data_IF_495607042352
#
_entry.id   IF_495607042352
#
_cell.length_a   1.000
_cell.length_b   1.000
_cell.length_c   1.000
_cell.angle_alpha   90.00
_cell.angle_beta   90.00
_cell.angle_gamma   90.00
#
_symmetry.space_group_name_H-M   'P 1'
#
loop_
_entity.id
_entity.type
_entity.pdbx_description
1 polymer ?
#
# COMPACT_ATOMS: atom_id res chain seq x y z
N UNK A 1 46.09 -34.39 -43.95
CA UNK A 1 47.30 -34.76 -42.66
C UNK A 1 47.07 -35.81 -41.11
N UNK A 2 46.82 -36.32 -40.89
CA UNK A 2 46.58 -37.57 -40.29
C UNK A 2 47.04 -37.79 -38.78
N UNK A 3 46.77 -38.03 -37.23
CA UNK A 3 47.42 -38.14 -36.82
C UNK A 3 48.80 -37.94 -35.42
N UNK A 4 48.48 -37.78 -34.53
CA UNK A 4 48.98 -38.39 -33.13
C UNK A 4 50.79 -38.12 -32.97
N UNK A 5 50.11 -37.62 -31.51
CA UNK A 5 50.90 -38.79 -30.14
C UNK A 5 51.34 -37.70 -29.09
N UNK A 6 51.15 -38.25 -27.73
CA UNK A 6 51.38 -38.42 -26.89
C UNK A 6 53.03 -38.48 -26.75
N UNK A 7 53.41 -38.28 -25.48
CA UNK A 7 54.55 -38.77 -24.67
C UNK A 7 54.68 -37.61 -23.25
N UNK A 8 54.54 -38.21 -22.37
CA UNK A 8 55.54 -39.18 -21.83
C UNK A 8 55.96 -38.39 -20.24
N UNK A 9 55.68 -37.89 -19.26
CA UNK A 9 56.25 -38.72 -18.19
C UNK A 9 57.94 -38.48 -17.45
N UNK A 10 57.65 -37.39 -16.00
CA UNK A 10 58.32 -37.87 -15.06
C UNK A 10 57.69 -36.99 -14.19
N UNK A 11 57.38 -37.92 -13.05
CA UNK A 11 57.62 -38.21 -11.52
C UNK A 11 58.66 -37.06 -10.52
N UNK A 12 57.91 -36.73 -9.72
CA UNK A 12 58.52 -37.44 -7.96
C UNK A 12 57.38 -37.18 -7.55
N UNK A 13 57.53 -38.37 -6.42
CA UNK A 13 56.15 -38.01 -5.17
C UNK A 13 56.98 -37.88 -3.70
N UNK A 14 55.83 -37.79 -2.99
CA UNK A 14 55.69 -38.33 -1.69
C UNK A 14 54.61 -37.33 -0.81
N UNK A 15 53.90 -37.66 0.07
CA UNK A 15 53.20 -38.87 0.72
C UNK A 15 52.27 -38.55 1.06
N UNK A 16 51.45 -39.96 1.64
CA UNK A 16 50.56 -40.04 2.81
C UNK A 16 49.04 -39.31 3.09
N UNK A 17 48.18 -40.28 2.60
CA UNK A 17 47.06 -39.94 2.86
C UNK A 17 46.44 -40.08 4.40
N UNK A 18 45.12 -40.47 5.22
CA UNK A 18 43.73 -39.83 4.57
C UNK A 18 43.02 -39.32 5.24
N UNK A 19 41.45 -38.70 4.77
CA UNK A 19 40.12 -38.75 5.42
C UNK A 19 40.09 -38.70 6.46
N UNK A 20 39.59 -37.68 7.34
CA UNK A 20 38.00 -38.03 7.95
C UNK A 20 37.10 -36.74 7.37
N UNK A 21 35.71 -37.41 7.84
CA UNK A 21 34.36 -37.15 7.49
C UNK A 21 33.98 -36.22 8.40
N UNK A 22 33.20 -34.68 8.56
CA UNK A 22 32.80 -34.20 9.09
C UNK A 22 31.37 -34.39 9.31
N UNK A 23 30.43 -34.90 10.27
CA UNK A 23 29.25 -34.82 10.61
C UNK A 23 29.03 -33.69 11.11
N UNK A 24 27.63 -33.34 11.10
CA UNK A 24 27.12 -31.72 11.62
C UNK A 24 27.20 -31.55 13.11
N UNK A 25 27.77 -30.40 13.62
CA UNK A 25 28.17 -30.35 14.96
C UNK A 25 26.83 -29.36 15.33
N UNK A 26 25.43 -29.77 16.03
CA UNK A 26 24.50 -29.09 16.90
C UNK A 26 25.24 -28.17 17.51
N UNK A 27 25.31 -27.03 17.26
CA UNK A 27 25.28 -26.00 18.07
C UNK A 27 23.93 -25.73 19.09
N UNK A 28 23.58 -25.85 20.00
CA UNK A 28 22.70 -25.35 20.24
C UNK A 28 23.13 -23.76 21.40
N UNK A 29 21.96 -23.07 20.90
CA UNK A 29 21.89 -21.93 21.41
C UNK A 29 21.55 -21.41 22.17
N UNK A 30 21.80 -21.09 23.77
CA UNK A 30 21.18 -20.41 24.92
C UNK A 30 20.03 -19.58 25.18
N UNK A 31 19.32 -19.87 25.35
CA UNK A 31 17.73 -19.26 25.47
C UNK A 31 18.03 -18.40 26.47
N UNK A 32 17.67 -16.79 26.01
CA UNK A 32 17.41 -15.83 27.04
C UNK A 32 16.24 -14.92 26.95
N UNK A 33 15.38 -14.72 27.80
CA UNK A 33 14.35 -14.43 28.12
C UNK A 33 13.55 -13.17 28.12
N UNK A 34 12.53 -12.31 27.70
CA UNK A 34 11.86 -10.91 28.80
C UNK A 34 11.52 -10.06 27.60
N UNK A 35 10.45 -10.03 27.00
CA UNK A 35 9.58 -8.88 26.48
C UNK A 35 8.95 -8.06 27.89
N UNK A 36 8.86 -6.77 27.49
CA UNK A 36 8.00 -6.14 28.22
C UNK A 36 8.21 -4.99 27.03
N UNK A 37 6.72 -3.87 27.12
CA UNK A 37 6.50 -3.30 25.62
C UNK A 37 6.79 -1.69 25.97
N UNK A 38 6.88 -1.31 24.50
CA UNK A 38 7.22 0.14 24.52
C UNK A 38 6.21 0.91 24.47
N UNK A 39 5.76 2.17 25.49
CA UNK A 39 4.62 3.67 25.17
C UNK A 39 4.65 4.18 24.23
N UNK A 40 3.42 4.22 23.89
CA UNK A 40 2.94 5.40 23.35
C UNK A 40 2.95 6.83 23.89
N UNK A 41 3.09 7.87 22.77
CA UNK A 41 2.56 9.31 22.62
C UNK A 41 3.69 10.05 23.37
N UNK A 42 3.77 10.99 22.21
CA UNK A 42 3.68 12.63 22.14
C UNK A 42 3.62 13.31 20.98
N UNK A 43 2.57 13.53 20.01
CA UNK A 43 3.07 15.00 19.23
C UNK A 43 1.94 15.84 19.16
N UNK A 44 2.61 17.32 19.31
CA UNK A 44 2.32 18.06 19.81
C UNK A 44 1.54 18.92 18.25
N UNK A 45 0.39 20.00 18.14
CA UNK A 45 0.18 20.00 17.05
C UNK A 45 0.90 21.97 17.17
N UNK A 46 1.19 21.93 15.65
CA UNK A 46 1.79 23.34 15.31
C UNK A 46 0.29 23.80 14.59
N UNK A 47 -0.42 25.13 15.45
CA UNK A 47 -1.35 25.89 14.54
C UNK A 47 -0.82 27.00 14.01
N UNK A 48 -1.00 26.88 12.90
CA UNK A 48 -1.04 28.26 11.79
C UNK A 48 -2.66 29.13 11.45
N UNK A 49 -2.49 30.12 11.81
CA UNK A 49 -4.03 30.84 11.54
C UNK A 49 -4.18 31.26 10.14
N UNK A 50 -5.14 31.65 9.43
CA UNK A 50 -5.52 32.20 7.88
C UNK A 50 -6.70 33.05 8.56
N UNK A 51 -5.97 34.61 8.70
CA UNK A 51 -7.22 35.50 9.11
C UNK A 51 -8.42 35.35 7.72
N UNK A 52 -9.34 35.79 8.20
CA UNK A 52 -10.18 35.77 6.47
C UNK A 52 -11.13 36.68 6.99
N UNK A 53 -12.02 37.33 6.19
CA UNK A 53 -12.47 39.14 7.14
C UNK A 53 -13.82 38.95 7.06
N UNK A 54 -14.44 39.68 8.02
CA UNK A 54 -16.27 39.18 8.33
C UNK A 54 -17.33 39.50 7.31
N UNK A 55 -18.19 39.32 7.17
CA UNK A 55 -19.41 39.26 6.60
C UNK A 55 -20.27 39.48 6.47
N UNK A 56 -21.05 40.88 5.94
CA UNK A 56 -21.62 41.76 5.83
C UNK A 56 -23.62 40.98 5.93
N UNK A 57 -24.57 41.67 6.71
CA UNK A 57 -25.97 40.88 7.31
C UNK A 57 -26.85 40.84 5.93
N UNK A 58 -27.79 39.61 5.85
CA UNK A 58 -28.63 40.17 4.74
C UNK A 58 -29.54 39.42 5.81
N UNK A 59 -30.81 39.99 5.98
CA UNK A 59 -32.09 39.06 6.88
C UNK A 59 -32.82 38.10 6.29
N UNK A 60 -33.56 37.67 7.27
CA UNK A 60 -33.94 36.45 7.63
C UNK A 60 -35.22 35.82 6.29
N UNK A 61 -35.14 34.75 6.09
CA UNK A 61 -35.90 33.51 6.08
C UNK A 61 -35.52 32.05 5.09
N UNK A 62 -35.98 31.12 5.99
CA UNK A 62 -36.13 30.04 5.50
C UNK A 62 -34.52 29.19 5.23
N UNK A 63 -34.36 28.67 6.62
CA UNK A 63 -33.07 27.59 6.89
C UNK A 63 -32.93 26.36 6.11
N UNK A 64 -32.79 26.54 5.13
CA UNK A 64 -31.74 25.21 4.67
C UNK A 64 -30.29 24.80 4.96
N UNK A 65 -30.19 24.08 5.95
CA UNK A 65 -28.95 23.20 6.40
C UNK A 65 -28.13 22.65 5.72
N UNK A 66 -26.94 23.12 5.21
CA UNK A 66 -25.88 22.16 4.50
C UNK A 66 -25.87 20.53 4.54
N UNK A 67 -25.10 19.81 3.57
CA UNK A 67 -25.54 18.35 3.31
C UNK A 67 -23.82 17.55 4.65
N UNK A 68 -24.70 16.73 5.15
CA UNK A 68 -24.06 15.90 6.10
C UNK A 68 -23.95 14.59 5.24
N UNK A 69 -23.28 13.15 5.32
CA UNK A 69 -23.17 12.11 4.70
C UNK A 69 -24.43 11.35 4.79
N UNK A 70 -24.64 10.73 3.94
CA UNK A 70 -26.11 9.80 3.89
C UNK A 70 -26.41 8.87 4.43
N UNK A 71 -27.80 8.90 5.75
CA UNK A 71 -28.10 8.10 6.82
C UNK A 71 -29.32 9.08 7.19
N UNK A 72 -30.18 7.88 6.84
CA UNK A 72 -31.71 8.22 6.66
C UNK A 72 -32.13 9.84 7.32
N UNK A 73 -33.03 10.56 6.84
CA UNK A 73 -33.66 11.71 6.58
C UNK A 73 -35.47 11.60 6.92
N UNK A 74 -35.74 11.75 8.26
CA UNK A 74 -37.37 11.97 8.70
C UNK A 74 -38.21 12.79 8.05
N UNK A 75 -39.11 13.23 7.24
CA UNK A 75 -39.79 14.27 6.58
C UNK A 75 -41.16 14.59 7.80
N UNK A 76 -41.23 15.30 8.33
CA UNK A 76 -42.97 15.28 8.98
C UNK A 76 -43.81 16.10 8.29
N UNK A 77 -44.82 16.09 8.11
CA UNK A 77 -45.87 16.99 7.41
C UNK A 77 -46.92 17.16 8.63
N UNK A 78 -47.47 18.13 8.55
CA UNK A 78 -48.46 18.94 9.37
C UNK A 78 -49.57 19.07 8.50
N UNK A 79 -50.72 18.18 8.63
CA UNK A 79 -52.29 18.31 8.39
C UNK A 79 -52.76 17.97 6.91
N UNK A 80 -52.60 17.07 6.49
CA UNK A 80 -53.69 16.23 5.13
C UNK A 80 -53.45 16.78 4.00
N UNK A 81 -51.47 16.66 4.07
CA UNK A 81 -51.20 16.78 2.57
C UNK A 81 -50.28 15.74 2.23
N UNK A 82 -50.83 14.45 2.07
CA UNK A 82 -50.16 13.45 2.12
C UNK A 82 -49.79 13.35 0.71
N UNK A 83 -50.77 13.43 -0.20
CA UNK A 83 -50.56 13.79 -1.98
C UNK A 83 -49.60 14.35 -1.81
N UNK A 84 -49.27 15.75 -1.69
CA UNK A 84 -47.90 16.70 -2.04
C UNK A 84 -46.83 16.09 -1.75
N UNK A 85 -46.79 15.57 -0.39
CA UNK A 85 -45.17 14.88 -0.69
C UNK A 85 -45.15 13.73 -1.28
N UNK A 86 -46.12 13.13 -1.29
CA UNK A 86 -45.44 11.67 -2.45
C UNK A 86 -45.39 12.00 -4.03
N UNK A 87 -46.10 12.83 -4.36
CA UNK A 87 -45.75 13.78 -5.60
C UNK A 87 -44.38 14.53 -5.35
N UNK A 88 -44.12 15.29 -4.78
CA UNK A 88 -42.61 15.85 -4.66
C UNK A 88 -41.39 15.08 -4.52
N UNK A 89 -42.11 13.55 -3.94
CA UNK A 89 -40.77 12.50 -3.58
C UNK A 89 -40.67 11.77 -4.94
N UNK A 90 -42.11 11.28 -5.21
CA UNK A 90 -41.55 10.73 -6.78
C UNK A 90 -41.18 11.42 -8.44
N UNK A 91 -40.98 13.31 -8.39
CA UNK A 91 -40.49 13.75 -8.85
C UNK A 91 -38.96 13.76 -8.36
N UNK A 92 -38.54 13.04 -7.87
CA UNK A 92 -37.10 13.25 -7.19
C UNK A 92 -36.44 11.82 -7.36
N UNK A 93 -37.13 10.74 -8.03
CA UNK A 93 -37.04 9.29 -8.20
C UNK A 93 -36.44 8.40 -6.83
N UNK A 94 -37.52 8.54 -6.14
CA UNK A 94 -37.79 7.94 -4.74
C UNK A 94 -38.91 7.41 -4.48
N UNK A 95 -39.08 5.79 -3.91
CA UNK A 95 -40.32 5.32 -3.38
C UNK A 95 -40.45 5.62 -1.98
N UNK A 96 -41.89 5.57 -2.24
CA UNK A 96 -42.21 5.98 -0.62
C UNK A 96 -43.31 5.10 -0.23
N UNK A 97 -42.96 4.39 1.81
CA UNK A 97 -44.34 3.69 2.21
C UNK A 97 -44.62 4.60 2.99
N UNK A 98 -45.91 4.38 3.49
CA UNK A 98 -46.80 4.83 4.51
C UNK A 98 -46.61 4.01 5.66
N UNK A 99 -45.95 4.49 6.70
CA UNK A 99 -45.34 3.99 8.26
C UNK A 99 -46.84 3.79 8.78
N UNK A 100 -47.85 2.71 9.49
CA UNK A 100 -48.60 2.57 9.86
C UNK A 100 -48.35 2.95 11.23
N UNK A 101 -48.83 3.99 11.84
CA UNK A 101 -48.95 4.79 13.14
C UNK A 101 -50.53 4.72 13.46
N UNK A 102 -51.34 3.83 14.39
CA UNK A 102 -52.75 4.05 15.08
C UNK A 102 -52.53 5.00 16.10
N UNK A 103 -52.84 6.00 15.53
CA UNK A 103 -53.62 6.99 16.63
C UNK A 103 -53.02 8.44 16.73
N UNK A 104 -53.95 9.41 16.03
CA UNK A 104 -53.99 10.83 16.01
C UNK A 104 -53.14 11.44 14.82
N UNK A 105 -53.81 11.95 13.98
CA UNK A 105 -53.74 12.88 13.03
C UNK A 105 -52.37 13.17 12.60
N UNK A 106 -50.79 12.42 12.70
CA UNK A 106 -49.82 13.06 11.70
C UNK A 106 -49.55 11.76 10.99
N UNK A 107 -49.38 11.99 9.56
CA UNK A 107 -48.84 10.33 8.34
C UNK A 107 -47.24 11.00 8.84
N UNK A 108 -46.52 9.62 8.82
CA UNK A 108 -45.32 9.80 9.25
C UNK A 108 -44.57 8.85 7.61
N UNK A 109 -43.92 9.31 7.04
CA UNK A 109 -43.41 8.79 5.46
C UNK A 109 -41.97 8.39 6.16
N UNK A 110 -41.66 7.59 5.66
CA UNK A 110 -40.10 6.67 5.49
C UNK A 110 -39.43 7.22 4.23
N UNK A 111 -38.57 7.52 3.91
CA UNK A 111 -37.74 7.64 2.74
C UNK A 111 -36.54 6.62 3.01
N UNK A 112 -36.34 5.84 1.88
CA UNK A 112 -34.96 5.45 1.79
C UNK A 112 -34.78 5.79 0.16
N UNK A 113 -33.48 6.18 -0.05
CA UNK A 113 -32.86 6.26 -1.30
C UNK A 113 -33.02 5.03 -2.26
N UNK A 114 -33.43 5.03 -3.81
CA UNK A 114 -33.40 3.92 -4.70
C UNK A 114 -32.27 4.00 -4.69
N UNK A 115 -31.16 2.69 -4.38
CA UNK A 115 -30.05 2.20 -5.15
C UNK A 115 -29.82 2.77 -6.30
N UNK A 116 -28.89 3.60 -7.11
CA UNK A 116 -28.48 4.28 -8.48
C UNK A 116 -28.52 2.52 -9.25
N UNK A 117 -29.25 2.82 -9.95
CA UNK A 117 -28.99 1.56 -10.73
C UNK A 117 -28.19 1.17 -11.12
N UNK A 118 -27.38 0.06 -10.97
CA UNK A 118 -26.12 -0.94 -11.23
C UNK A 118 -25.77 -0.19 -12.94
N UNK A 119 -25.29 0.47 -13.09
CA UNK A 119 -24.20 0.67 -14.80
C UNK A 119 -23.72 -0.36 -14.77
N UNK A 120 -24.50 -1.24 -15.96
CA UNK A 120 -24.37 -2.29 -16.33
C UNK A 120 -24.39 -3.79 -15.43
N UNK A 121 -25.63 -4.65 -15.52
CA UNK A 121 -25.64 -5.95 -14.71
C UNK A 121 -24.96 -6.59 -16.12
N UNK A 122 -23.27 -6.50 -15.91
CA UNK A 122 -22.63 -7.22 -16.82
C UNK A 122 -21.81 -8.57 -15.36
N UNK A 123 -22.61 -9.17 -14.53
CA UNK A 123 -21.90 -10.15 -13.64
C UNK A 123 -20.80 -10.90 -14.34
N UNK A 124 -19.43 -10.37 -14.29
CA UNK A 124 -17.97 -11.24 -14.76
C UNK A 124 -18.22 -12.60 -13.64
N UNK A 125 -17.88 -13.16 -14.45
CA UNK A 125 -17.22 -14.75 -13.38
C UNK A 125 -16.05 -14.39 -12.61
N UNK A 126 -16.06 -14.77 -11.63
CA UNK A 126 -15.23 -14.26 -10.96
C UNK A 126 -13.86 -14.83 -11.10
N UNK A 127 -13.63 -15.88 -12.19
CA UNK A 127 -13.03 -16.05 -12.89
C UNK A 127 -11.83 -15.36 -13.67
N UNK A 128 -12.42 -14.15 -13.86
CA UNK A 128 -11.56 -13.37 -14.51
C UNK A 128 -10.62 -12.22 -14.11
N UNK A 129 -10.59 -11.79 -12.68
CA UNK A 129 -10.14 -10.72 -11.96
C UNK A 129 -8.93 -10.56 -12.41
N UNK A 130 -8.37 -9.45 -12.91
CA UNK A 130 -7.10 -8.81 -13.35
C UNK A 130 -6.33 -8.00 -12.09
N UNK A 131 -5.51 -8.51 -11.18
CA UNK A 131 -4.49 -7.84 -10.30
C UNK A 131 -3.57 -7.21 -11.03
N UNK A 132 -3.65 -5.57 -10.86
CA UNK A 132 -2.41 -4.78 -10.51
C UNK A 132 -1.40 -4.58 -9.66
N UNK A 133 -0.22 -4.92 -8.90
CA UNK A 133 1.09 -4.55 -8.25
C UNK A 133 1.79 -3.60 -8.46
N UNK A 134 1.68 -3.05 -7.93
CA UNK A 134 2.78 -1.70 -7.47
C UNK A 134 3.84 -2.07 -7.14
N UNK A 135 4.91 -1.92 -7.64
CA UNK A 135 6.19 -2.43 -6.63
C UNK A 135 7.13 -1.20 -6.89
N UNK A 136 8.11 -1.25 -6.25
CA UNK A 136 8.79 0.29 -5.83
C UNK A 136 10.41 -0.27 -5.49
N UNK A 137 11.46 -0.06 -6.02
CA UNK A 137 12.79 -0.20 -5.87
C UNK A 137 13.65 0.81 -4.77
N UNK A 138 13.83 0.27 -3.82
CA UNK A 138 14.10 1.06 -2.59
C UNK A 138 15.51 0.71 -2.15
N UNK A 139 16.39 1.77 -1.23
CA UNK A 139 17.55 0.97 -0.58
C UNK A 139 17.11 -0.10 0.10
N UNK A 140 17.94 -0.84 0.61
CA UNK A 140 17.41 -2.30 1.33
C UNK A 140 17.52 -2.02 2.75
N UNK A 141 16.93 -2.44 3.56
CA UNK A 141 16.40 -1.90 4.56
C UNK A 141 17.52 -2.52 6.04
N UNK A 142 18.24 -3.46 5.22
CA UNK A 142 19.59 -3.67 6.44
C UNK A 142 20.31 -2.94 6.44
N UNK A 143 20.04 -1.44 5.36
CA UNK A 143 21.53 -1.09 5.20
C UNK A 143 21.27 0.84 5.98
N UNK A 144 22.12 0.93 6.43
CA UNK A 144 22.19 2.24 7.34
C UNK A 144 22.44 3.18 6.34
N UNK A 145 21.50 4.42 6.00
CA UNK A 145 21.58 5.65 5.38
C UNK A 145 22.67 6.48 5.41
N UNK A 146 23.03 6.82 4.19
CA UNK A 146 24.06 8.29 4.43
C UNK A 146 23.83 9.49 3.90
N UNK A 147 23.41 10.26 4.33
CA UNK A 147 23.35 11.61 4.22
C UNK A 147 24.34 12.32 3.39
N UNK A 148 24.10 12.98 2.07
CA UNK A 148 24.58 13.42 1.18
C UNK A 148 25.84 14.91 2.16
N UNK A 149 27.25 14.90 1.73
CA UNK A 149 27.59 16.53 2.62
C UNK A 149 26.90 17.47 1.80
N UNK A 150 26.46 17.43 0.35
CA UNK A 150 25.21 18.57 -0.15
C UNK A 150 24.21 19.10 0.35
N UNK A 151 23.95 17.93 1.66
CA UNK A 151 22.45 17.90 1.91
C UNK A 151 21.55 17.88 0.88
N UNK A 152 21.56 17.39 -0.14
CA UNK A 152 20.43 17.47 -1.46
C UNK A 152 19.69 16.01 -1.55
N UNK A 153 20.31 15.36 -0.39
CA UNK A 153 19.68 13.70 -0.45
C UNK A 153 20.27 12.98 0.31
N UNK A 154 20.06 11.15 0.10
CA UNK A 154 21.05 10.29 0.71
C UNK A 154 22.00 9.83 -0.51
N UNK A 155 22.86 8.63 -0.07
CA UNK A 155 23.64 8.46 -0.92
C UNK A 155 23.39 7.14 -1.47
N UNK A 156 22.98 6.96 -2.70
CA UNK A 156 22.45 5.64 -3.75
C UNK A 156 23.37 5.22 -4.27
N UNK A 157 24.26 5.85 -4.64
CA UNK A 157 25.28 5.10 -5.90
C UNK A 157 26.51 4.04 -5.12
N UNK A 158 26.61 2.89 -5.35
CA UNK A 158 26.97 1.65 -4.73
C UNK A 158 26.38 1.04 -3.31
N UNK A 159 25.23 1.34 -2.98
CA UNK A 159 24.22 0.87 -2.32
C UNK A 159 23.01 -0.30 -2.75
N UNK A 160 23.11 -1.35 -1.82
CA UNK A 160 22.44 -2.35 -2.06
C UNK A 160 21.11 -1.66 -2.34
N UNK A 161 20.33 -2.24 -3.27
CA UNK A 161 19.22 -2.25 -3.75
C UNK A 161 18.50 -3.16 -3.87
N UNK A 162 16.58 -3.15 -3.09
CA UNK A 162 15.69 -4.45 -3.03
C UNK A 162 14.31 -3.87 -3.60
N UNK A 163 13.91 -4.94 -3.35
CA UNK A 163 12.25 -4.55 -3.26
C UNK A 163 11.94 -4.14 -2.29
N UNK A 164 10.83 -3.17 -2.36
CA UNK A 164 9.97 -2.51 -0.75
C UNK A 164 9.79 -3.94 0.04
N UNK A 165 9.94 -3.86 1.22
CA UNK A 165 8.80 -5.61 2.09
C UNK A 165 7.31 -4.91 1.66
N UNK A 166 6.72 -4.17 1.83
CA UNK A 166 6.16 -4.55 1.82
C UNK A 166 5.06 -4.51 0.28
N UNK A 167 5.84 -4.38 -0.56
CA UNK A 167 5.52 -4.47 -1.71
C UNK A 167 5.10 -5.81 -2.22
N UNK A 168 7.01 -6.45 -1.54
CA UNK A 168 6.72 -8.13 -1.67
C UNK A 168 5.65 -8.78 -1.04
N UNK A 169 5.54 -8.41 -0.02
CA UNK A 169 3.66 -8.78 0.63
C UNK A 169 2.50 -8.77 -0.66
N UNK A 170 2.63 -7.73 -1.25
CA UNK A 170 1.32 -7.37 -2.09
C UNK A 170 1.76 -8.17 -3.54
N UNK A 171 3.03 -8.43 -4.09
CA UNK A 171 2.80 -9.69 -4.99
C UNK A 171 2.44 -11.06 -4.12
N UNK A 172 3.08 -10.96 -3.22
CA UNK A 172 3.10 -12.94 -2.51
C UNK A 172 1.12 -12.96 -2.64
N UNK A 173 0.34 -11.66 -1.54
CA UNK A 173 -0.71 -11.86 -2.31
C UNK A 173 -1.77 -11.94 -3.35
N UNK A 174 -0.80 -11.28 -4.74
CA UNK A 174 -1.77 -11.26 -5.63
C UNK A 174 -1.45 -12.71 -6.20
N UNK A 175 -0.26 -13.64 -5.58
CA UNK A 175 -0.04 -14.78 -6.05
C UNK A 175 -0.99 -15.69 -5.57
N UNK A 176 -1.14 -16.13 -4.69
CA UNK A 176 -2.16 -16.66 -3.75
C UNK A 176 -2.91 -16.35 -4.27
N UNK A 177 -3.77 -15.64 -4.68
CA UNK A 177 -4.99 -14.91 -5.29
C UNK A 177 -5.35 -15.41 -6.29
N UNK A 178 -3.95 -16.06 -7.33
CA UNK A 178 -3.88 -16.42 -8.29
C UNK A 178 -3.88 -18.04 -8.66
N UNK A 179 -2.90 -18.77 -7.32
CA UNK A 179 -3.32 -19.87 -6.87
C UNK A 179 -4.38 -20.53 -7.02
N UNK A 180 -4.73 -19.78 -5.75
CA UNK A 180 -6.88 -20.23 -5.57
C UNK A 180 -7.37 -19.51 -6.45
N UNK A 181 -7.62 -19.07 -7.72
CA UNK A 181 -7.96 -19.88 -9.11
C UNK A 181 -9.08 -18.13 -9.09
N UNK A 182 -8.52 -17.35 -8.11
CA UNK A 182 -9.59 -16.34 -7.73
C UNK A 182 -8.81 -14.82 -8.92
N UNK A 183 -7.91 -14.89 -8.91
CA UNK A 183 -7.22 -14.12 -9.68
C UNK A 183 -6.33 -14.72 -11.29
N UNK A 184 -7.07 -14.02 -12.89
CA UNK A 184 -6.23 -14.97 -13.57
C UNK A 184 -5.17 -14.64 -14.09
N UNK A 185 -4.61 -13.01 -13.91
CA UNK A 185 -3.78 -12.43 -14.39
C UNK A 185 -3.16 -11.55 -13.59
N UNK A 186 -1.61 -11.55 -13.63
CA UNK A 186 -1.00 -10.58 -12.13
C UNK A 186 -0.05 -9.83 -12.66
N UNK A 187 -0.38 -8.26 -12.88
CA UNK A 187 0.53 -7.46 -13.84
C UNK A 187 1.22 -6.74 -12.47
N UNK A 188 2.66 -6.93 -12.42
CA UNK A 188 3.93 -6.29 -11.53
C UNK A 188 3.69 -4.85 -12.47
N UNK A 189 3.63 -3.36 -12.07
CA UNK A 189 4.28 -2.32 -12.47
C UNK A 189 5.49 -1.67 -11.39
N UNK A 190 6.38 -1.07 -12.05
CA UNK A 190 7.05 -0.05 -11.20
C UNK A 190 7.29 0.98 -12.46
N UNK A 191 7.87 2.25 -11.17
CA UNK A 191 7.84 3.68 -12.06
C UNK A 191 9.07 4.27 -12.23
N UNK A 192 10.13 4.51 -12.40
CA UNK A 192 11.34 4.67 -12.57
C UNK A 192 12.65 4.73 -13.29
N UNK A 193 13.70 4.96 -12.90
CA UNK A 193 14.69 4.25 -13.77
C UNK A 193 14.99 2.81 -14.25
N UNK A 194 15.81 2.73 -15.29
CA UNK A 194 15.65 1.65 -16.04
C UNK A 194 16.38 0.48 -15.02
N UNK A 195 17.11 0.99 -13.98
CA UNK A 195 17.04 -0.05 -12.92
C UNK A 195 15.83 -0.77 -12.45
N UNK A 196 14.92 -0.08 -11.85
CA UNK A 196 13.09 -0.82 -11.92
C UNK A 196 12.91 -2.42 -12.48
N UNK A 197 13.38 -2.19 -13.58
CA UNK A 197 13.61 -3.64 -14.25
C UNK A 197 13.81 -4.95 -13.66
N UNK A 198 14.85 -4.66 -12.83
CA UNK A 198 15.61 -5.79 -11.84
C UNK A 198 14.43 -5.88 -10.71
N UNK A 199 13.88 -5.31 -10.42
CA UNK A 199 12.68 -5.37 -9.24
C UNK A 199 11.63 -6.03 -10.17
N UNK A 200 11.59 -5.49 -10.95
CA UNK A 200 10.20 -6.02 -11.82
C UNK A 200 10.47 -7.47 -12.28
N UNK A 201 11.57 -8.11 -12.69
CA UNK A 201 12.21 -9.35 -12.82
C UNK A 201 11.92 -10.26 -11.41
N UNK A 202 12.04 -10.01 -9.92
CA UNK A 202 11.96 -10.46 -8.48
C UNK A 202 10.74 -10.50 -9.18
N UNK A 203 9.67 -9.60 -9.05
CA UNK A 203 8.09 -9.72 -9.03
C UNK A 203 7.46 -11.35 -10.00
N UNK A 204 8.16 -10.90 -11.32
CA UNK A 204 8.01 -11.96 -11.68
C UNK A 204 8.65 -13.34 -11.70
N UNK A 205 9.79 -13.16 -10.96
CA UNK A 205 10.28 -14.74 -10.46
C UNK A 205 9.27 -14.83 -9.12
N UNK A 206 8.79 -13.95 -8.41
CA UNK A 206 7.68 -14.87 -7.69
C UNK A 206 6.55 -15.40 -7.90
N UNK A 207 5.89 -14.67 -9.06
CA UNK A 207 4.88 -15.73 -9.66
C UNK A 207 4.17 -14.35 -10.49
N UNK A 208 4.38 -13.39 -10.97
CA UNK A 208 3.51 -12.24 -11.46
C UNK A 208 3.75 -12.66 -13.04
N UNK A 209 2.67 -12.70 -13.71
CA UNK A 209 2.74 -13.02 -15.65
C UNK A 209 3.41 -12.43 -16.46
N UNK A 210 3.47 -10.69 -15.94
CA UNK A 210 4.00 -9.49 -17.06
C UNK A 210 4.14 -8.33 -16.07
N UNK A 211 4.97 -7.58 -16.90
CA UNK A 211 5.61 -6.55 -15.88
C UNK A 211 5.52 -5.18 -17.06
N UNK A 212 4.87 -4.26 -16.48
CA UNK A 212 4.87 -2.76 -16.82
C UNK A 212 6.18 -1.88 -16.34
N UNK A 213 7.24 -1.55 -17.03
CA UNK A 213 8.24 -0.54 -16.60
C UNK A 213 7.74 0.94 -16.78
N UNK A 214 7.49 1.94 -16.37
CA UNK A 214 7.01 3.09 -16.79
C UNK A 214 8.38 3.60 -16.15
N UNK A 215 9.00 4.34 -17.35
CA UNK A 215 10.28 4.64 -17.50
C UNK A 215 10.20 5.87 -17.40
N UNK A 216 11.01 6.51 -16.11
CA UNK A 216 11.52 7.84 -15.89
C UNK A 216 12.99 7.98 -15.78
N UNK A 217 13.51 9.33 -16.60
CA UNK A 217 15.15 9.30 -16.20
C UNK A 217 15.35 9.75 -14.98
N UNK A 218 16.75 9.37 -14.92
CA UNK A 218 17.14 9.15 -13.07
C UNK A 218 17.17 10.74 -12.31
N UNK A 219 17.35 11.89 -13.68
CA UNK A 219 17.72 13.14 -13.31
C UNK A 219 16.08 13.84 -12.63
N UNK A 220 14.83 13.01 -13.38
CA UNK A 220 13.36 13.22 -12.65
C UNK A 220 12.78 12.37 -11.86
N UNK A 221 13.30 11.08 -11.84
CA UNK A 221 13.08 10.30 -10.86
C UNK A 221 13.09 10.67 -9.32
N UNK A 222 14.53 11.35 -8.94
CA UNK A 222 14.29 12.13 -7.56
C UNK A 222 13.08 12.98 -6.96
N UNK A 223 12.06 13.53 -8.22
CA UNK A 223 10.91 14.19 -8.22
C UNK A 223 9.74 13.91 -8.37
N UNK A 224 10.02 12.26 -8.37
CA UNK A 224 8.54 11.10 -9.00
C UNK A 224 8.12 11.12 -7.04
N UNK A 225 7.10 11.66 -7.03
CA UNK A 225 6.45 11.35 -5.76
C UNK A 225 4.90 10.54 -5.80
N UNK A 226 4.38 9.93 -4.63
CA UNK A 226 3.57 9.80 -4.47
C UNK A 226 2.04 10.00 -5.42
N UNK A 227 1.81 11.45 -5.74
CA UNK A 227 0.81 12.08 -6.80
C UNK A 227 1.06 11.43 -8.05
N UNK A 228 2.20 11.62 -8.62
CA UNK A 228 2.94 11.40 -10.14
C UNK A 228 2.49 9.33 -9.89
N UNK A 229 2.82 8.73 -9.40
CA UNK A 229 2.66 7.52 -9.17
C UNK A 229 1.35 6.98 -8.99
N UNK A 230 0.48 7.89 -8.19
CA UNK A 230 -0.86 7.34 -8.17
C UNK A 230 -1.65 7.99 -9.40
N UNK A 231 -1.25 9.05 -10.58
CA UNK A 231 -2.18 9.30 -11.45
C UNK A 231 -1.86 7.90 -12.61
N UNK A 232 -0.10 7.61 -12.83
CA UNK A 232 0.01 6.26 -14.06
C UNK A 232 -0.48 5.67 -13.32
N UNK A 233 -0.68 4.37 -11.78
CA UNK A 233 -1.02 3.41 -11.87
C UNK A 233 -2.71 3.75 -11.66
N UNK A 234 -3.42 4.44 -11.70
CA UNK A 234 -4.96 5.26 -12.45
C UNK A 234 -4.89 4.86 -13.77
N UNK A 235 -4.28 5.92 -14.51
CA UNK A 235 -4.03 5.50 -15.63
C UNK A 235 -4.00 3.82 -16.23
N UNK A 236 -2.74 3.21 -15.88
CA UNK A 236 -3.21 1.85 -16.08
C UNK A 236 -3.79 1.03 -15.67
N UNK A 237 -4.56 1.47 -14.61
CA UNK A 237 -5.45 0.29 -14.37
C UNK A 237 -7.04 0.76 -15.20
N UNK A 238 -7.23 1.72 -15.90
CA UNK A 238 -8.29 1.68 -16.62
C UNK A 238 -7.98 1.07 -18.17
N UNK A 239 -6.66 1.25 -18.46
CA UNK A 239 -6.48 1.07 -19.42
C UNK A 239 -5.84 -0.63 -20.02
N UNK A 240 -5.58 -1.14 -18.55
CA UNK A 240 -5.31 -2.60 -18.72
C UNK A 240 -7.14 -3.18 -17.98
N UNK A 241 -7.64 -2.39 -17.61
CA UNK A 241 -9.37 -2.74 -17.17
C UNK A 241 -9.10 -3.88 -15.91
N UNK A 242 -8.21 -3.60 -14.77
CA UNK A 242 -7.70 -4.03 -13.63
C UNK A 242 -9.00 -4.18 -12.70
N UNK A 243 -9.17 -5.36 -11.98
CA UNK A 243 -9.92 -5.24 -10.63
C UNK A 243 -9.60 -5.32 -9.53
N UNK A 244 -8.59 -5.45 -9.20
CA UNK A 244 -8.09 -5.28 -7.74
C UNK A 244 -6.76 -4.64 -8.07
N UNK A 245 -6.42 -3.52 -6.91
CA UNK A 245 -4.61 -2.91 -7.31
C UNK A 245 -4.64 -2.97 -6.05
N UNK A 246 -2.96 -3.79 -5.49
CA UNK A 246 -2.51 -3.95 -4.76
C UNK A 246 -1.34 -3.36 -4.43
N UNK A 247 -0.79 -2.67 -3.30
CA UNK A 247 0.46 -1.84 -3.21
C UNK A 247 0.69 -1.94 -1.89
N UNK A 248 1.94 -1.47 -1.74
CA UNK A 248 2.56 -1.88 -0.21
C UNK A 248 1.51 -0.65 0.20
N UNK A 249 1.44 -0.85 2.13
CA UNK A 249 1.32 0.26 2.78
C UNK A 249 2.11 1.59 2.69
N UNK A 250 3.58 1.54 2.47
CA UNK A 250 4.09 2.54 2.46
C UNK A 250 5.23 1.78 1.86
N UNK A 251 6.21 2.86 1.30
CA UNK A 251 7.60 2.81 1.34
C UNK A 251 8.38 3.30 1.98
N UNK A 252 9.70 2.27 2.49
CA UNK A 252 10.59 3.06 3.61
C UNK A 252 11.32 3.77 3.35
N UNK A 253 11.47 4.58 2.14
CA UNK A 253 12.37 5.56 1.76
C UNK A 253 11.68 6.77 2.03
N UNK A 254 10.70 6.86 1.18
CA UNK A 254 9.97 8.25 1.72
C UNK A 254 8.73 8.25 2.71
N UNK A 255 9.01 7.00 3.56
CA UNK A 255 8.53 7.00 4.09
C UNK A 255 6.29 7.65 4.14
N UNK A 256 6.00 7.44 2.83
CA UNK A 256 4.52 8.82 2.67
C UNK A 256 3.33 8.10 3.21
N UNK A 257 3.19 7.19 3.26
CA UNK A 257 1.76 6.30 2.92
C UNK A 257 0.84 6.83 2.12
N UNK A 258 1.09 7.39 1.09
CA UNK A 258 0.17 7.53 0.04
C UNK A 258 -0.42 7.28 -0.89
N UNK A 259 0.40 6.63 -1.68
CA UNK A 259 0.38 6.42 -2.99
C UNK A 259 -1.21 5.43 -3.35
N UNK A 260 -1.21 4.46 -2.75
CA UNK A 260 -2.62 3.52 -2.22
C UNK A 260 -4.14 4.71 -2.52
N UNK A 261 -3.66 5.49 -1.25
CA UNK A 261 -4.87 6.05 -1.18
C UNK A 261 -5.30 7.46 -1.62
N UNK A 262 -4.52 7.68 -2.54
CA UNK A 262 -4.29 8.72 -3.81
C UNK A 262 -4.96 7.92 -4.81
N UNK A 263 -4.61 7.16 -5.20
CA UNK A 263 -5.01 6.11 -6.01
C UNK A 263 -6.24 5.94 -6.49
N UNK A 264 -6.96 5.08 -5.12
CA UNK A 264 -8.12 4.93 -4.90
C UNK A 264 -8.96 6.40 -5.02
N UNK A 265 -8.42 7.16 -4.34
CA UNK A 265 -9.04 8.79 -5.34
C UNK A 265 -9.11 9.03 -6.64
N UNK A 266 -8.22 9.03 -7.32
CA UNK A 266 -8.25 8.92 -8.71
C UNK A 266 -9.44 8.32 -9.24
N UNK A 267 -9.04 7.33 -9.29
CA UNK A 267 -10.23 6.09 -9.66
C UNK A 267 -11.63 5.80 -8.97
N UNK A 268 -11.73 6.75 -7.97
CA UNK A 268 -13.13 6.83 -7.34
C UNK A 268 -13.51 5.57 -6.90
N UNK A 269 -12.51 4.42 -6.77
CA UNK A 269 -12.46 3.42 -6.08
C UNK A 269 -12.51 3.37 -4.36
N UNK A 270 -13.05 2.20 -3.74
CA UNK A 270 -13.08 1.83 -2.32
C UNK A 270 -11.29 1.07 -2.20
N UNK A 271 -11.49 1.50 -1.38
CA UNK A 271 -10.26 1.34 -0.36
C UNK A 271 -10.17 0.44 0.97
N UNK A 272 -8.97 -0.57 0.79
CA UNK A 272 -8.71 -1.55 2.19
C UNK A 272 -7.28 -1.30 2.47
N UNK A 273 -6.99 -0.05 3.20
CA UNK A 273 -5.64 0.33 3.89
C UNK A 273 -5.49 -0.72 5.18
N UNK A 274 -4.06 -0.87 4.99
CA UNK A 274 -3.37 -1.61 6.02
C UNK A 274 -4.05 -3.50 6.53
N UNK A 275 -4.32 -4.02 5.54
CA UNK A 275 -5.17 -5.17 5.19
C UNK A 275 -3.97 -6.01 6.11
N UNK A 276 -4.12 -6.77 6.53
CA UNK A 276 -3.89 -7.94 7.25
C UNK A 276 -4.29 -9.57 7.11
N UNK A 277 -5.31 -9.09 6.49
CA UNK A 277 -6.62 -10.46 5.70
C UNK A 277 -7.38 -9.45 4.86
N UNK A 278 -7.35 -10.88 3.29
CA UNK A 278 -7.87 -10.24 2.24
C UNK A 278 -8.44 -11.53 2.10
N UNK A 279 -10.37 -11.48 1.85
CA UNK A 279 -10.75 -13.10 0.84
C UNK A 279 -11.88 -11.98 0.17
N UNK A 280 -12.09 -12.74 -0.84
CA UNK A 280 -12.66 -12.35 -2.11
C UNK A 280 -13.81 -13.12 -1.77
N UNK A 281 -15.15 -12.33 -2.05
CA UNK A 281 -16.20 -13.25 -1.84
C UNK A 281 -17.27 -12.57 -3.27
N UNK A 282 -17.34 -13.31 -4.10
CA UNK A 282 -18.02 -12.52 -5.28
C UNK A 282 -17.87 -11.43 -5.97
N UNK A 283 -18.15 -10.88 -6.13
CA UNK A 283 -18.29 -9.31 -6.90
C UNK A 283 -17.64 -8.45 -5.45
N UNK A 284 -17.14 -8.52 -3.77
CA UNK A 284 -16.82 -7.96 -3.14
C UNK A 284 -15.64 -8.61 -2.53
N UNK A 285 -15.07 -7.88 -1.61
CA UNK A 285 -13.36 -8.00 -1.28
C UNK A 285 -13.29 -7.84 0.26
N UNK A 286 -13.77 -8.50 1.02
CA UNK A 286 -13.57 -8.43 3.19
C UNK A 286 -12.33 -8.21 2.81
N UNK A 287 -11.68 -7.22 3.56
CA UNK A 287 -10.54 -7.27 4.29
C UNK A 287 -10.67 -6.51 5.58
N UNK A 288 -9.62 -7.16 6.05
CA UNK A 288 -9.20 -7.00 7.65
C UNK A 288 -8.13 -6.18 7.71
N UNK A 289 -8.30 -5.04 8.72
CA UNK A 289 -7.51 -3.89 8.63
C UNK A 289 -6.80 -3.84 9.80
N UNK A 290 -5.26 -3.59 9.95
CA UNK A 290 -4.90 -3.20 11.15
C UNK A 290 -5.41 -1.24 11.74
N UNK A 291 -5.96 -1.40 12.56
CA UNK A 291 -5.69 0.08 13.30
C UNK A 291 -5.22 0.30 14.62
N UNK A 292 -5.15 1.45 14.94
CA UNK A 292 -4.11 1.60 16.12
C UNK A 292 -4.87 0.82 17.79
N UNK A 293 -6.16 0.95 17.50
CA UNK A 293 -6.67 -0.02 18.69
C UNK A 293 -7.31 -1.62 18.46
N UNK A 294 -6.75 -2.14 17.16
CA UNK A 294 -6.94 -3.25 16.74
C UNK A 294 -6.76 -3.73 15.38
N UNK A 295 -8.52 -4.68 15.11
CA UNK A 295 -8.60 -4.79 13.67
C UNK A 295 -9.80 -4.35 13.84
N UNK A 296 -10.44 -3.80 12.40
CA UNK A 296 -11.63 -3.52 11.99
C UNK A 296 -11.50 -4.53 10.36
N UNK A 297 -12.72 -4.89 9.85
CA UNK A 297 -13.10 -5.18 8.95
C UNK A 297 -13.81 -4.73 8.13
N UNK A 298 -13.86 -4.31 7.20
CA UNK A 298 -14.21 -3.74 5.84
C UNK A 298 -14.81 -4.73 5.18
N UNK A 299 -16.06 -4.50 4.22
CA UNK A 299 -16.46 -4.75 3.10
C UNK A 299 -16.61 -4.06 2.08
N UNK A 300 -15.64 -4.38 0.69
CA UNK A 300 -15.25 -3.24 -0.71
C UNK A 300 -16.31 -4.08 -1.56
N UNK A 301 -16.53 -2.90 -2.81
CA UNK A 301 -16.99 -3.47 -4.03
C UNK A 301 -16.05 -3.70 -4.98
N UNK A 302 -15.80 -4.70 -5.69
CA UNK A 302 -15.05 -4.20 -6.54
C UNK A 302 -15.31 -3.61 -8.24
N UNK A 303 -14.69 -2.97 -8.50
CA UNK A 303 -12.71 -2.49 -8.46
C UNK A 303 -12.46 -1.86 -7.19
N UNK A 304 -11.54 -2.49 -6.74
CA UNK A 304 -10.63 -1.98 -5.02
C UNK A 304 -9.46 -1.90 -5.22
N UNK A 305 -8.84 -0.89 -4.20
CA UNK A 305 -7.53 -0.88 -3.94
C UNK A 305 -7.36 -1.13 -2.58
N UNK A 306 -6.16 -1.82 -2.34
CA UNK A 306 -5.58 -2.12 -1.34
C UNK A 306 -4.09 -2.68 -1.06
N UNK A 307 -3.85 -2.10 0.21
CA UNK A 307 -2.88 -1.62 0.43
C UNK A 307 -2.45 -3.23 1.53
N UNK A 308 -1.20 -3.49 1.44
CA UNK A 308 -0.67 -4.58 2.49
C UNK A 308 0.00 -3.92 3.90
N UNK A 309 -0.55 -4.56 4.58
CA UNK A 309 0.52 -4.37 5.87
C UNK A 309 1.69 -5.57 6.07
N UNK A 310 2.83 -5.30 6.93
CA UNK A 310 3.29 -6.21 7.42
C UNK A 310 2.80 -7.94 7.45
N UNK A 311 1.82 -7.74 8.18
CA UNK A 311 1.03 -9.18 9.14
C UNK A 311 0.27 -9.86 8.17
N UNK A 312 -0.08 -9.58 6.74
CA UNK A 312 -0.90 -9.79 5.77
C UNK A 312 -0.50 -11.37 5.33
N UNK A 313 0.85 -11.55 4.81
CA UNK A 313 1.45 -12.82 4.60
C UNK A 313 3.14 -12.56 5.08
N UNK A 314 3.50 -14.30 4.73
CA UNK A 314 5.08 -14.19 4.06
C UNK A 314 5.61 -14.36 3.10
N UNK A 315 6.19 -13.42 2.09
CA UNK A 315 6.73 -13.63 0.79
C UNK A 315 8.07 -14.81 0.66
N UNK A 316 7.17 -15.43 -0.35
CA UNK A 316 8.08 -16.96 -0.99
C UNK A 316 9.47 -15.86 -1.44
N UNK A 317 10.58 -16.92 -1.39
CA UNK A 317 12.19 -16.77 -2.02
C UNK A 317 11.34 -17.40 -3.45
N UNK A 318 12.07 -16.67 -4.34
CA UNK A 318 12.16 -16.78 -5.82
C UNK A 318 12.94 -18.13 -5.93
N UNK A 319 12.43 -19.47 -6.98
CA UNK A 319 12.96 -20.27 -6.95
C UNK A 319 14.27 -20.10 -8.03
N UNK A 320 15.87 -20.67 -7.63
CA UNK A 320 16.64 -20.60 -9.15
C UNK A 320 15.67 -20.75 -10.75
N UNK A 321 15.38 -21.83 -11.05
CA UNK A 321 14.02 -22.03 -12.41
C UNK A 321 13.29 -20.98 -12.67
N UNK A 322 12.76 -20.01 -11.51
CA UNK A 322 11.61 -19.45 -11.44
C UNK A 322 12.45 -18.00 -12.20
N UNK A 323 13.73 -17.71 -11.63
CA UNK A 323 14.52 -16.74 -11.47
C UNK A 323 15.19 -16.70 -13.40
N UNK A 324 15.16 -17.90 -13.71
CA UNK A 324 15.11 -18.38 -15.39
C UNK A 324 13.88 -17.96 -16.10
N UNK A 325 13.35 -18.34 -15.66
CA UNK A 325 11.74 -18.16 -16.36
C UNK A 325 11.11 -16.95 -16.18
N UNK A 326 11.78 -15.94 -15.28
CA UNK A 326 11.48 -14.44 -14.95
C UNK A 326 12.47 -13.72 -16.03
N UNK A 327 13.28 -13.89 -16.56
CA UNK A 327 14.26 -13.49 -17.80
C UNK A 327 13.42 -13.67 -19.13
N UNK A 328 12.43 -14.68 -19.08
CA UNK A 328 11.94 -14.89 -20.37
C UNK A 328 10.62 -14.06 -20.94
N UNK A 329 9.98 -13.59 -19.64
CA UNK A 329 8.88 -13.26 -19.58
C UNK A 329 8.94 -11.57 -20.18
N UNK A 330 7.98 -10.73 -20.82
CA UNK A 330 8.31 -9.58 -21.48
C UNK A 330 7.47 -8.43 -20.34
N UNK A 331 8.38 -7.30 -19.95
CA UNK A 331 8.66 -6.47 -19.92
C UNK A 331 8.13 -5.30 -20.57
N UNK A 332 6.74 -4.97 -20.76
CA UNK A 332 6.53 -3.81 -21.36
C UNK A 332 7.13 -2.51 -20.57
N UNK A 333 7.92 -1.67 -21.84
CA UNK A 333 8.51 -0.30 -21.32
C UNK A 333 7.55 0.67 -21.64
N UNK A 334 7.45 1.70 -21.17
CA UNK A 334 6.20 2.77 -21.56
C UNK A 334 6.37 3.96 -20.79
N UNK A 335 6.38 5.36 -21.09
CA UNK A 335 6.50 6.44 -20.52
C UNK A 335 5.37 7.37 -19.86
N UNK A 336 5.85 8.35 -18.99
CA UNK A 336 4.25 8.52 -18.19
C UNK A 336 3.69 9.54 -19.45
N UNK A 337 4.39 10.17 -20.42
CA UNK A 337 3.67 10.53 -21.71
C UNK A 337 2.94 10.06 -22.63
N UNK A 338 2.85 8.79 -22.52
CA UNK A 338 2.28 7.87 -23.27
C UNK A 338 1.01 7.85 -22.52
N UNK A 339 0.61 7.52 -21.47
CA UNK A 339 -0.68 7.73 -20.22
C UNK A 339 -0.74 9.25 -20.16
N UNK A 340 -0.44 9.90 -21.07
CA UNK A 340 -1.35 11.36 -20.58
C UNK A 340 -0.83 12.36 -19.37
N UNK A 341 0.29 11.35 -18.22
CA UNK A 341 0.53 11.94 -16.93
C UNK A 341 1.78 12.95 -16.91
N UNK A 342 1.48 14.09 -16.53
CA UNK A 342 2.14 15.26 -15.95
C UNK A 342 2.75 14.96 -15.10
N UNK A 343 4.31 14.91 -15.06
CA UNK A 343 5.31 14.47 -14.01
C UNK A 343 5.44 16.00 -13.09
N UNK A 344 4.85 16.85 -13.04
CA UNK A 344 5.37 18.58 -12.74
C UNK A 344 5.13 18.02 -11.03
N UNK A 345 6.48 18.25 -10.38
CA UNK A 345 5.72 18.33 -8.50
C UNK A 345 6.06 19.93 -8.49
N UNK A 346 5.03 20.39 -7.45
CA UNK A 346 4.52 21.51 -6.53
C UNK A 346 5.46 20.96 -5.61
N UNK A 347 6.13 20.11 -5.04
CA UNK A 347 6.90 19.66 -4.04
C UNK A 347 8.34 19.84 -4.18
N UNK A 348 9.17 20.48 -3.46
CA UNK A 348 10.93 21.16 -3.45
C UNK A 348 11.17 20.57 -2.39
N UNK A 349 11.96 19.97 -2.46
CA UNK A 349 13.67 19.23 -1.28
C UNK A 349 14.03 20.16 -0.86
N UNK A 350 14.21 21.35 0.11
CA UNK A 350 15.01 22.53 0.42
C UNK A 350 16.64 21.67 0.77
N UNK A 351 16.01 20.95 1.75
CA UNK A 351 17.55 20.20 2.19
C UNK A 351 17.10 19.03 2.92
N UNK A 352 18.19 18.18 3.36
CA UNK A 352 18.26 16.75 3.35
C UNK A 352 19.58 16.88 4.73
N UNK A 353 19.26 16.65 5.90
CA UNK A 353 20.03 16.18 7.49
C UNK A 353 19.74 15.26 8.12
N UNK A 354 20.94 15.06 8.89
CA UNK A 354 20.92 14.08 9.70
C UNK A 354 20.29 14.35 10.90
N UNK A 355 19.65 13.09 11.66
CA UNK A 355 18.81 13.53 12.59
C UNK A 355 19.91 13.87 13.59
N UNK A 356 19.00 15.19 15.28
CA UNK A 356 20.26 15.18 16.00
C UNK A 356 20.57 14.02 16.86
N UNK A 357 22.11 13.50 16.75
CA UNK A 357 22.78 12.58 17.77
C UNK A 357 22.37 12.52 18.85
N UNK A 358 21.76 11.85 19.55
CA UNK A 358 20.96 11.29 20.76
C UNK A 358 22.71 11.63 21.55
N UNK A 359 22.67 12.09 22.69
CA UNK A 359 23.86 12.24 23.96
C UNK A 359 23.92 11.00 24.30
N UNK A 360 24.96 10.51 24.62
CA UNK A 360 25.95 9.31 25.01
C UNK A 360 25.31 8.99 26.27
N UNK A 361 24.03 8.09 26.42
CA UNK A 361 23.42 7.18 27.86
C UNK A 361 24.88 6.66 29.16
N UNK A 362 24.24 6.71 29.64
CA UNK A 362 24.89 6.22 30.89
C UNK A 362 24.58 4.69 31.34
N UNK A 363 25.32 3.74 31.59
CA UNK A 363 25.21 2.55 31.74
C UNK A 363 25.07 2.43 33.49
N UNK A 364 24.25 1.57 33.93
CA UNK A 364 23.80 1.63 35.85
C UNK A 364 24.01 -0.07 35.88
N UNK A 365 24.73 -0.39 37.32
CA UNK A 365 24.74 -2.10 37.39
C UNK A 365 24.14 -2.27 38.41
N UNK A 366 22.96 -1.74 38.67
CA UNK A 366 21.77 -2.20 39.91
C UNK A 366 20.65 -1.31 39.64
N UNK A 367 19.23 -2.22 40.03
CA UNK A 367 18.19 -1.29 39.48
C UNK A 367 18.05 -0.36 40.55
N UNK A 368 18.52 -0.53 41.44
CA UNK A 368 18.83 1.33 42.71
C UNK A 368 19.21 2.07 41.97
N UNK A 369 20.10 1.65 41.78
CA UNK A 369 20.98 2.91 40.62
C UNK A 369 20.06 3.23 39.54
N UNK A 370 19.38 2.90 38.86
CA UNK A 370 18.26 2.95 37.50
C UNK A 370 17.48 4.08 38.34
N UNK A 371 16.73 3.34 39.61
CA UNK A 371 15.87 4.51 39.83
C UNK A 371 16.21 5.77 40.67
N UNK A 372 16.99 5.37 41.66
CA UNK A 372 17.76 6.53 41.76
C UNK A 372 17.93 7.65 40.69
N UNK A 373 18.79 7.53 40.01
CA UNK A 373 18.74 8.29 38.72
C UNK A 373 17.63 8.62 37.76
N UNK A 374 16.64 7.95 37.97
CA UNK A 374 15.15 8.40 37.01
C UNK A 374 14.49 9.32 38.16
N UNK A 375 14.44 9.35 39.33
CA UNK A 375 14.18 9.91 40.15
C UNK A 375 14.98 11.68 40.30
N UNK A 376 15.91 11.71 39.97
CA UNK A 376 16.96 12.61 39.70
C UNK A 376 16.51 13.83 39.07
N UNK A 377 16.48 12.79 37.84
CA UNK A 377 16.05 13.29 36.47
C UNK A 377 14.27 13.63 36.38
N UNK A 378 13.57 13.61 37.31
CA UNK A 378 11.95 13.83 37.76
C UNK A 378 11.24 12.84 36.57
N UNK A 379 11.87 12.10 36.26
CA UNK A 379 11.22 10.94 35.32
C UNK A 379 10.22 9.89 35.89
N UNK A 380 10.47 9.51 37.26
CA UNK A 380 9.46 8.89 38.20
C UNK A 380 9.46 9.71 39.57
#
# INVERSE_FOLDING_TARGET
MATCRGVGKSSEGSGGAPLRELQPTRTTFPLVPGHAPFPESLSLPLRSRLFLRDPVPIGPDLLATPPSPPGLRLVLCQDGGGTAAVDWLAARGADAERGGGRGGGRDVWIWRPSEPPDPAGGGRKMAELRALVAVKRVIDFAVKIRVKPDKMGVVTDGVKHSMNPFCEIAVEEAVRLKEKKLVKEVIAVSCGPAQCQETIRTALAMGADRGIHVEVPAAEADRLGPLQVARVLAKLAEKEKVDLLLLGKQAIDDDCNQTGQMTAGFLDWPQGTFASQVTVEGDKLKVEREVDGGLETVRLKLPAVVTADLRLNEPRYATLPNIMKAKKKKIEVIKPGDLGVDLTSKLSIVSVEDPPQRTAGIKVETVEDLVAKLKEIGRI
#
